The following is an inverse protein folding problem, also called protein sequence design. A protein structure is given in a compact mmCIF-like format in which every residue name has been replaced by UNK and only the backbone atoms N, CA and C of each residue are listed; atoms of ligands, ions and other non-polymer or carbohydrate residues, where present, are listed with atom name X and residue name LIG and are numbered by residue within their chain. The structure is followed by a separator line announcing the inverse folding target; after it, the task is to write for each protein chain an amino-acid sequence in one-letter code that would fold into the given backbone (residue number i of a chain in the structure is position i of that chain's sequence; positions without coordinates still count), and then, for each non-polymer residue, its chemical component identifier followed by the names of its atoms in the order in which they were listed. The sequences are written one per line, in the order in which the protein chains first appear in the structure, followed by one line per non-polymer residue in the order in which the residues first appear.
data_IF_637672119204
#
_entry.id   IF_637672119204
#
_cell.length_a   1.000
_cell.length_b   1.000
_cell.length_c   1.000
_cell.angle_alpha   90.00
_cell.angle_beta   90.00
_cell.angle_gamma   90.00
#
_symmetry.space_group_name_H-M   'P 1'
#
loop_
_entity.id
_entity.type
_entity.pdbx_description
1 polymer ?
#
# COMPACT_ATOMS: atom_id res chain seq x y z
N UNK A 1 -13.75 11.16 -17.39
CA UNK A 1 -12.64 10.29 -17.14
C UNK A 1 -12.00 11.52 -16.02
N UNK A 2 -12.04 10.55 -14.55
CA UNK A 2 -11.56 11.84 -13.42
C UNK A 2 -10.17 11.32 -13.32
N UNK A 3 -9.13 12.42 -13.09
CA UNK A 3 -7.78 12.37 -13.38
C UNK A 3 -7.23 12.96 -12.01
N UNK A 4 -6.45 12.73 -11.02
CA UNK A 4 -6.52 13.10 -9.97
C UNK A 4 -4.91 12.99 -9.77
N UNK A 5 -3.62 13.82 -9.28
CA UNK A 5 -2.36 13.66 -9.23
C UNK A 5 -2.01 14.74 -8.12
N UNK A 6 -0.96 13.89 -7.26
CA UNK A 6 -0.28 14.74 -5.77
C UNK A 6 1.31 14.48 -5.66
N UNK A 7 1.90 15.17 -5.18
CA UNK A 7 3.29 14.75 -5.17
C UNK A 7 3.76 15.31 -4.22
N UNK A 8 4.74 14.72 -3.35
CA UNK A 8 5.63 15.07 -2.36
C UNK A 8 6.94 15.12 -2.36
N UNK A 9 7.31 16.00 -1.02
CA UNK A 9 9.34 15.56 -1.00
C UNK A 9 9.25 14.50 -0.08
N UNK A 10 10.06 13.40 0.34
CA UNK A 10 10.33 12.71 1.28
C UNK A 10 11.99 12.69 1.43
N UNK A 11 11.87 13.79 2.52
CA UNK A 11 13.68 14.06 2.68
C UNK A 11 14.63 11.85 3.01
N UNK A 12 14.50 11.34 2.49
CA UNK A 12 14.43 9.71 2.03
C UNK A 12 15.68 10.01 0.96
N UNK A 13 16.59 8.63 0.67
CA UNK A 13 17.09 8.13 -0.53
C UNK A 13 15.65 7.03 -0.96
N UNK A 14 15.61 7.10 -2.26
CA UNK A 14 14.63 6.66 -3.15
C UNK A 14 14.61 5.50 -2.80
N UNK A 15 15.77 4.50 -2.97
CA UNK A 15 15.54 2.82 -2.12
C UNK A 15 14.84 2.69 -1.20
N UNK A 16 15.01 4.10 -0.40
CA UNK A 16 14.08 3.98 0.86
C UNK A 16 12.49 3.72 0.94
N UNK A 17 12.50 5.02 -0.15
CA UNK A 17 10.75 5.03 -0.04
C UNK A 17 10.14 3.86 -1.35
N UNK A 18 10.93 3.68 -2.34
CA UNK A 18 10.48 2.09 -3.01
C UNK A 18 10.30 1.08 -1.94
N UNK A 19 10.75 0.66 -1.20
CA UNK A 19 11.15 -0.77 -0.50
C UNK A 19 9.87 -0.58 0.45
N UNK A 20 10.18 0.79 1.02
CA UNK A 20 8.71 1.20 1.85
C UNK A 20 7.44 1.29 1.23
N UNK A 21 7.02 1.97 0.06
CA UNK A 21 6.22 1.92 -0.71
C UNK A 21 5.16 0.90 -1.20
N UNK A 22 6.19 0.13 -1.63
CA UNK A 22 6.14 -1.44 -2.38
C UNK A 22 5.34 -2.63 -1.37
N UNK A 23 5.83 -2.67 -0.19
CA UNK A 23 5.86 -4.03 0.90
C UNK A 23 4.39 -3.71 1.24
N UNK A 24 3.53 -4.34 1.17
CA UNK A 24 1.84 -4.46 1.47
C UNK A 24 1.81 -3.84 2.96
N UNK A 25 2.76 -4.97 3.63
CA UNK A 25 2.78 -5.45 5.34
C UNK A 25 2.74 -3.41 5.61
N UNK A 26 3.19 -2.12 5.17
CA UNK A 26 2.99 -1.16 5.59
C UNK A 26 2.45 -0.11 5.06
N UNK A 27 2.04 -1.07 3.84
CA UNK A 27 0.09 -0.08 3.27
C UNK A 27 -0.79 0.17 4.28
N UNK A 28 -1.02 -0.34 5.26
CA UNK A 28 -1.82 0.65 6.73
C UNK A 28 -0.95 1.95 7.49
N UNK A 29 0.03 1.68 7.33
CA UNK A 29 0.88 3.28 8.02
C UNK A 29 0.87 4.74 7.28
N UNK A 30 0.30 4.27 5.95
CA UNK A 30 0.55 5.32 4.92
C UNK A 30 -0.90 5.74 4.29
N UNK A 31 -1.33 4.55 3.82
CA UNK A 31 -2.59 4.98 3.15
C UNK A 31 -4.14 4.41 4.12
N UNK A 32 -4.96 5.79 4.27
CA UNK A 32 -5.38 5.93 6.33
C UNK A 32 -6.71 4.90 5.66
N UNK A 33 -7.05 4.29 4.62
CA UNK A 33 -8.12 3.46 3.81
C UNK A 33 -7.67 1.62 4.65
N UNK A 34 -6.26 1.22 4.35
CA UNK A 34 -6.04 0.42 4.82
C UNK A 34 -6.45 -0.27 5.97
N UNK A 35 -6.61 -1.16 6.46
CA UNK A 35 -6.24 -1.60 7.69
C UNK A 35 -5.06 -3.04 7.59
N UNK A 36 -5.13 -3.41 6.73
CA UNK A 36 -4.29 -4.66 6.69
C UNK A 36 -3.94 -5.17 4.82
N UNK A 37 -2.74 -5.62 4.43
CA UNK A 37 -2.95 -6.19 3.34
C UNK A 37 -1.56 -6.98 3.37
N UNK A 38 -1.75 -8.47 2.81
CA UNK A 38 -0.29 -9.22 3.05
C UNK A 38 -0.16 -9.75 1.37
N UNK A 39 1.06 -9.93 1.26
CA UNK A 39 1.29 -10.96 -0.21
C UNK A 39 0.61 -12.89 0.15
N UNK A 40 -0.33 -12.75 -0.97
CA UNK A 40 -1.52 -14.34 -1.17
C UNK A 40 -0.34 -15.16 -1.95
N UNK A 41 0.39 -15.97 -0.37
CA UNK A 41 1.22 -17.24 -0.79
C UNK A 41 2.96 -16.99 -0.27
N UNK A 42 3.80 -18.02 -0.54
CA UNK A 42 4.69 -17.74 0.58
C UNK A 42 6.02 -17.23 -0.83
N UNK A 43 6.50 -16.45 0.16
CA UNK A 43 7.77 -15.77 -0.30
C UNK A 43 7.91 -14.28 -0.66
N UNK A 44 8.99 -13.17 -1.21
CA UNK A 44 9.14 -11.93 -0.99
C UNK A 44 7.37 -11.27 -2.12
N UNK A 45 7.65 -10.03 -1.90
CA UNK A 45 6.43 -9.51 -3.00
C UNK A 45 7.18 -9.21 -4.43
N UNK A 46 7.09 -9.78 -5.99
CA UNK A 46 7.37 -9.69 -6.87
C UNK A 46 6.36 -9.73 -8.02
N UNK A 47 6.76 -9.05 -9.13
CA UNK A 47 6.37 -8.91 -9.90
C UNK A 47 5.03 -9.57 -10.35
N UNK A 48 4.10 -9.67 -10.51
CA UNK A 48 2.88 -11.04 -10.91
C UNK A 48 2.23 -11.14 -9.36
N UNK A 49 2.83 -10.98 -8.46
CA UNK A 49 2.30 -11.28 -6.76
C UNK A 49 1.06 -10.52 -6.64
N UNK A 50 -0.03 -11.76 -5.57
CA UNK A 50 -1.21 -11.07 -5.95
C UNK A 50 -1.35 -10.63 -4.14
N UNK A 51 -2.00 -9.55 -3.94
CA UNK A 51 -1.89 -9.18 -2.64
C UNK A 51 -3.56 -9.24 -1.88
N UNK A 52 -3.52 -9.86 -0.76
CA UNK A 52 -4.72 -9.38 0.27
C UNK A 52 -5.09 -8.31 1.01
N UNK A 53 -5.77 -7.82 0.95
CA UNK A 53 -5.97 -6.38 1.51
C UNK A 53 -7.55 -6.11 1.85
N UNK A 54 -7.35 -5.50 3.12
CA UNK A 54 -8.83 -5.47 4.17
C UNK A 54 -8.35 -3.36 4.32
N UNK A 55 -9.60 -3.17 3.59
CA UNK A 55 -9.68 -1.89 3.59
C UNK A 55 -11.25 -0.99 4.26
N UNK A 56 -11.24 -0.08 5.13
CA UNK A 56 -12.27 0.80 5.25
C UNK A 56 -12.73 1.65 3.98
N UNK A 57 -14.11 1.65 3.94
CA UNK A 57 -14.65 2.49 2.35
C UNK A 57 -15.64 3.59 3.34
N UNK A 58 -15.47 5.03 3.06
CA UNK A 58 -15.80 6.36 3.72
C UNK A 58 -15.83 6.11 4.91
N UNK A 59 -14.67 5.59 5.38
CA UNK A 59 -14.31 5.47 7.02
C UNK A 59 -15.03 4.53 7.78
N UNK A 60 -15.87 3.67 7.30
CA UNK A 60 -16.46 2.30 7.58
C UNK A 60 -16.11 1.24 7.41
N UNK A 61 -15.75 0.18 8.17
CA UNK A 61 -15.11 -1.17 7.82
C UNK A 61 -16.21 -1.91 7.25
N UNK A 62 -15.69 -2.45 5.51
CA UNK A 62 -16.50 -3.14 5.27
C UNK A 62 -16.73 -4.57 5.60
N UNK A 63 -17.47 -5.59 6.25
CA UNK A 63 -17.32 -6.98 6.13
C UNK A 63 -17.62 -7.68 5.12
#
# INVERSE_FOLDING_TARGET
MVRVEDSIVVARPIEDVFDYLTDPETLPEWQGSALEARVEGEGPMRAGSRVLERRKFLGRRLE
#
